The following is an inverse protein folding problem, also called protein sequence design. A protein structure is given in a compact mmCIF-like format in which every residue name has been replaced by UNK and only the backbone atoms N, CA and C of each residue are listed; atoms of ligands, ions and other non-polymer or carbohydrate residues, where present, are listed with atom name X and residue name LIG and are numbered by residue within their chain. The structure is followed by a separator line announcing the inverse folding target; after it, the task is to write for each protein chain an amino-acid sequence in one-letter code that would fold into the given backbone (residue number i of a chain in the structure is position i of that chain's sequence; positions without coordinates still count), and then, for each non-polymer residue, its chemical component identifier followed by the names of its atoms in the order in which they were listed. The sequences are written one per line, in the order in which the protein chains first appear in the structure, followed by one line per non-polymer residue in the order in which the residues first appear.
data_IF_039320756531
#
_entry.id   IF_039320756531
#
_cell.length_a   1.000
_cell.length_b   1.000
_cell.length_c   1.000
_cell.angle_alpha   90.00
_cell.angle_beta   90.00
_cell.angle_gamma   90.00
#
_symmetry.space_group_name_H-M   'P 1'
#
loop_
_entity.id
_entity.type
_entity.pdbx_description
1 polymer ?
#
# COMPACT_ATOMS: atom_id res chain seq x y z
N UNK A 1 28.55 4.09 -2.37
CA UNK A 1 28.19 3.42 -1.14
C UNK A 1 26.76 4.82 -0.54
N UNK A 2 25.49 4.56 -1.54
CA UNK A 2 24.53 5.58 -2.30
C UNK A 2 23.73 5.49 -0.48
N UNK A 3 23.98 6.29 0.44
CA UNK A 3 23.36 6.83 1.43
C UNK A 3 21.58 7.07 1.41
N UNK A 4 21.05 6.43 2.28
CA UNK A 4 19.54 6.10 2.42
C UNK A 4 18.42 7.57 1.91
N UNK A 5 19.56 8.94 2.41
CA UNK A 5 19.12 10.43 2.95
C UNK A 5 18.48 10.71 1.11
N UNK A 6 19.35 10.19 -0.17
CA UNK A 6 19.47 10.41 -1.26
C UNK A 6 18.31 9.68 -2.14
N UNK A 7 17.53 8.87 -1.52
CA UNK A 7 16.59 7.68 -2.04
C UNK A 7 15.21 8.90 -1.78
N UNK A 8 14.62 9.60 -2.61
CA UNK A 8 13.34 10.26 -2.62
C UNK A 8 12.15 9.10 -2.45
N UNK A 9 12.05 8.43 -1.75
CA UNK A 9 11.15 7.30 -0.74
C UNK A 9 9.81 8.29 -0.89
N UNK A 10 9.17 8.36 -1.60
CA UNK A 10 7.67 8.52 -1.25
C UNK A 10 6.78 7.18 -1.23
N UNK A 11 6.68 6.87 -0.07
CA UNK A 11 5.86 5.85 0.76
C UNK A 11 4.37 6.20 0.70
N UNK A 12 3.42 5.24 -0.27
CA UNK A 12 1.81 5.61 -0.23
C UNK A 12 1.83 4.04 1.05
N UNK A 13 0.70 4.60 2.11
CA UNK A 13 0.07 3.15 2.61
C UNK A 13 -1.05 3.44 2.95
N UNK A 14 -1.87 2.15 1.99
CA UNK A 14 -2.98 2.79 1.60
C UNK A 14 -3.79 1.36 2.35
N UNK A 15 -4.91 1.73 3.75
CA UNK A 15 -5.73 0.48 4.55
C UNK A 15 -6.66 0.48 3.93
N UNK A 16 -7.17 -0.33 3.37
CA UNK A 16 -8.84 -0.82 3.80
C UNK A 16 -8.95 -1.45 5.19
N UNK A 17 -10.22 -0.51 5.81
CA UNK A 17 -10.87 -1.15 7.23
C UNK A 17 -11.50 -2.31 6.38
N UNK A 18 -11.28 -3.57 6.44
CA UNK A 18 -12.28 -4.96 6.18
C UNK A 18 -13.11 -4.97 7.36
N UNK A 19 -14.14 -5.34 7.98
CA UNK A 19 -14.46 -6.20 9.28
C UNK A 19 -13.31 -7.46 8.91
N UNK A 20 -13.76 -8.33 9.45
CA UNK A 20 -13.20 -10.11 10.01
C UNK A 20 -13.86 -10.81 8.76
N UNK A 21 -13.94 -10.65 7.45
CA UNK A 21 -14.95 -11.26 6.33
C UNK A 21 -14.00 -12.41 5.75
N UNK A 22 -14.71 -13.49 5.83
CA UNK A 22 -13.94 -14.79 4.74
C UNK A 22 -13.81 -14.44 3.41
N UNK A 23 -13.69 -13.31 2.69
CA UNK A 23 -13.51 -12.75 1.56
C UNK A 23 -12.39 -11.79 1.16
N UNK A 24 -11.37 -12.32 1.71
CA UNK A 24 -10.10 -11.55 1.71
C UNK A 24 -9.32 -11.05 0.48
N UNK A 25 -9.98 -11.90 -0.53
CA UNK A 25 -8.97 -11.55 -1.51
C UNK A 25 -10.01 -11.07 -2.60
N UNK A 26 -11.28 -10.71 -2.28
CA UNK A 26 -12.15 -9.65 -2.90
C UNK A 26 -11.96 -8.01 -2.10
N UNK A 27 -11.57 -7.90 -0.77
CA UNK A 27 -10.42 -6.57 -0.34
C UNK A 27 -9.59 -6.68 -0.71
N UNK A 28 -8.65 -7.18 -1.06
CA UNK A 28 -7.24 -7.36 -1.47
C UNK A 28 -7.42 -6.81 -3.12
N UNK A 29 -8.44 -7.33 -3.72
CA UNK A 29 -8.41 -6.04 -4.95
C UNK A 29 -8.98 -5.06 -4.80
N UNK A 30 -10.17 -4.44 -4.25
CA UNK A 30 -10.41 -3.23 -3.81
C UNK A 30 -9.14 -2.61 -3.51
N UNK A 31 -8.44 -2.90 -2.25
CA UNK A 31 -7.45 -2.46 -1.91
C UNK A 31 -6.69 -1.70 -2.92
N UNK A 32 -6.16 -2.79 -3.97
CA UNK A 32 -5.24 -2.86 -4.72
C UNK A 32 -5.63 -1.83 -5.82
N UNK A 33 -7.05 -1.63 -6.51
CA UNK A 33 -7.67 -1.07 -7.21
C UNK A 33 -7.18 1.09 -6.50
N UNK A 34 -7.64 0.46 -5.35
CA UNK A 34 -7.62 2.37 -4.94
C UNK A 34 -6.40 2.48 -4.88
N UNK A 35 -5.37 2.02 -4.56
CA UNK A 35 -4.10 1.71 -4.32
C UNK A 35 -3.68 2.50 -5.97
N UNK A 36 -4.42 1.93 -6.81
CA UNK A 36 -3.90 1.69 -8.19
C UNK A 36 -4.18 3.74 -8.62
N UNK A 37 -4.93 4.08 -8.39
CA UNK A 37 -5.78 5.71 -8.37
C UNK A 37 -4.89 6.16 -7.99
N UNK A 38 -4.98 5.84 -7.01
CA UNK A 38 -4.27 7.30 -5.82
C UNK A 38 -2.64 7.04 -5.97
N UNK A 39 -2.41 6.10 -6.22
CA UNK A 39 -0.54 6.07 -7.11
C UNK A 39 -0.48 6.84 -8.16
N UNK A 40 -1.47 6.23 -9.45
CA UNK A 40 -1.43 7.18 -10.46
C UNK A 40 -1.79 8.68 -10.30
N UNK A 41 -2.49 9.21 -9.41
CA UNK A 41 -2.65 10.63 -9.57
C UNK A 41 -1.43 11.27 -8.86
N UNK A 42 -0.77 10.59 -8.09
CA UNK A 42 0.38 11.27 -7.66
C UNK A 42 2.19 10.73 -8.81
N UNK A 43 1.60 9.94 -9.79
CA UNK A 43 2.59 10.25 -10.83
C UNK A 43 3.70 8.93 -10.25
N UNK A 44 3.28 7.90 -9.40
CA UNK A 44 4.43 6.87 -9.11
C UNK A 44 4.07 5.62 -9.97
N UNK A 45 5.26 5.59 -11.12
CA UNK A 45 5.57 4.55 -11.94
C UNK A 45 6.00 3.23 -11.60
N UNK A 46 6.56 3.06 -10.43
CA UNK A 46 7.10 1.45 -10.08
C UNK A 46 6.81 1.18 -8.33
N UNK A 47 5.78 0.55 -8.41
CA UNK A 47 5.81 -0.15 -7.06
C UNK A 47 6.13 -1.33 -6.79
N UNK A 48 6.70 -1.62 -5.69
CA UNK A 48 7.00 -2.92 -4.79
C UNK A 48 6.33 -2.79 -4.43
N UNK A 49 5.89 -4.71 -3.77
CA UNK A 49 5.00 -5.46 -2.73
C UNK A 49 5.62 -6.02 -2.27
N UNK A 50 5.24 -6.36 -0.95
CA UNK A 50 6.17 -7.63 -0.21
C UNK A 50 5.13 -9.09 -1.20
N UNK A 51 6.13 -10.58 -1.05
CA UNK A 51 5.57 -11.44 -1.65
C UNK A 51 4.40 -11.95 -0.58
N UNK A 52 3.80 -12.33 -1.24
CA UNK A 52 2.95 -13.77 -0.73
C UNK A 52 2.84 -14.91 -1.30
N UNK A 53 2.23 -16.22 -1.33
CA UNK A 53 1.95 -16.76 -2.13
C UNK A 53 1.94 -16.76 -4.51
N UNK A 54 2.53 -17.41 -4.64
CA UNK A 54 2.83 -17.36 -6.07
C UNK A 54 1.76 -16.88 -6.80
N UNK A 55 0.90 -17.53 -6.88
CA UNK A 55 -1.01 -17.73 -7.48
C UNK A 55 -1.09 -16.26 -7.14
N UNK A 56 -1.13 -15.43 -5.58
CA UNK A 56 -1.35 -14.67 -5.15
C UNK A 56 -1.32 -13.52 -6.04
N UNK A 57 0.40 -13.61 -5.90
CA UNK A 57 1.05 -12.71 -6.78
C UNK A 57 0.38 -12.56 -8.20
N UNK A 58 0.84 -13.55 -8.98
CA UNK A 58 0.44 -13.27 -10.20
C UNK A 58 -1.46 -13.24 -10.54
N UNK A 59 -2.49 -13.00 -9.29
CA UNK A 59 -3.78 -12.47 -9.46
C UNK A 59 -3.39 -11.14 -9.60
N UNK A 60 -2.78 -10.74 -7.66
CA UNK A 60 -2.50 -9.13 -7.87
C UNK A 60 -1.90 -8.23 -9.53
N UNK A 61 -0.95 -8.93 -10.19
CA UNK A 61 -0.36 -8.15 -11.59
C UNK A 61 -1.04 -8.54 -12.36
N UNK A 62 -2.45 -9.64 -12.65
CA UNK A 62 -3.16 -9.34 -13.02
C UNK A 62 -4.67 -8.39 -13.35
N UNK A 63 -4.72 -8.57 -12.09
CA UNK A 63 -5.64 -7.12 -11.72
C UNK A 63 -5.23 -5.84 -12.39
N UNK A 64 -4.00 -5.36 -11.85
CA UNK A 64 -3.64 -4.19 -12.69
C UNK A 64 -3.60 -3.94 -13.75
N UNK A 65 -2.92 -5.46 -14.82
CA UNK A 65 -2.98 -4.80 -16.01
C UNK A 65 -4.48 -4.95 -16.45
N UNK A 66 -5.58 -6.01 -16.33
CA UNK A 66 -7.06 -5.27 -16.37
C UNK A 66 -7.34 -3.85 -16.11
N UNK A 67 -7.20 -3.47 -14.70
CA UNK A 67 -7.15 -2.06 -14.67
C UNK A 67 -6.44 -0.96 -15.86
N UNK A 68 -5.01 -0.97 -15.75
CA UNK A 68 -4.40 -0.34 -16.73
C UNK A 68 -5.21 -0.49 -18.31
N UNK A 69 -5.75 -1.61 -18.97
CA UNK A 69 -6.02 -1.57 -19.76
C UNK A 69 -7.62 -0.95 -20.58
N UNK A 70 -8.07 -0.29 -19.18
CA UNK A 70 -9.09 0.37 -19.04
C UNK A 70 -8.87 1.80 -19.16
N UNK A 71 -7.88 2.07 -19.37
CA UNK A 71 -7.14 3.46 -19.59
C UNK A 71 -7.64 5.05 -18.73
N UNK A 72 -8.08 3.99 -17.11
CA UNK A 72 -8.74 5.28 -16.36
C UNK A 72 -7.27 6.13 -15.68
N UNK A 73 -5.92 5.63 -15.85
CA UNK A 73 -5.23 6.27 -15.41
C UNK A 73 -3.84 5.77 -15.55
N UNK A 74 -2.77 6.97 -15.21
CA UNK A 74 -1.33 6.55 -15.49
C UNK A 74 -0.91 5.34 -15.05
N UNK A 75 0.30 3.93 -16.08
CA UNK A 75 0.27 2.71 -15.75
C UNK A 75 1.43 2.98 -14.80
N UNK A 76 1.30 1.93 -14.29
CA UNK A 76 2.27 1.57 -13.12
C UNK A 76 3.23 0.40 -13.62
N UNK A 77 4.04 0.04 -12.69
CA UNK A 77 4.96 -1.31 -12.82
C UNK A 77 4.70 -1.80 -11.77
N UNK A 78 3.53 -2.91 -11.42
CA UNK A 78 3.77 -3.60 -10.39
C UNK A 78 4.64 -5.00 -10.25
N UNK A 79 5.84 -5.21 -9.40
CA UNK A 79 6.74 -5.97 -8.59
C UNK A 79 5.97 -6.81 -7.44
N UNK A 80 6.80 -7.75 -6.91
CA UNK A 80 6.61 -8.58 -5.86
C UNK A 80 7.90 -9.25 -5.51
N UNK A 81 8.62 -8.32 -4.20
CA UNK A 81 10.03 -8.81 -3.99
C UNK A 81 9.71 -9.66 -2.53
N UNK A 82 10.86 -10.31 -1.74
CA UNK A 82 10.49 -11.19 -0.45
C UNK A 82 10.93 -10.46 0.57
N UNK A 83 10.02 -10.09 1.43
CA UNK A 83 10.12 -8.95 2.69
C UNK A 83 11.46 -8.86 3.47
N UNK A 84 12.68 -10.34 3.25
CA UNK A 84 13.63 -10.38 3.60
C UNK A 84 14.96 -9.64 2.58
N UNK A 85 14.67 -10.00 1.45
CA UNK A 85 15.12 -9.25 -0.11
C UNK A 85 15.14 -7.65 -0.20
N UNK A 86 14.54 -7.12 0.81
CA UNK A 86 14.02 -5.47 0.61
C UNK A 86 13.85 -4.69 1.59
N UNK A 87 14.72 -4.23 3.14
CA UNK A 87 14.68 -3.74 4.10
C UNK A 87 13.14 -2.81 4.35
N UNK A 88 13.08 -2.04 3.17
CA UNK A 88 11.87 -0.93 3.02
C UNK A 88 10.82 -1.91 3.28
N UNK A 89 10.63 -2.64 3.24
CA UNK A 89 9.14 -3.88 2.96
C UNK A 89 8.20 -3.58 4.58
N UNK A 90 9.32 -3.51 5.27
CA UNK A 90 8.61 -3.08 6.81
C UNK A 90 8.05 -2.03 7.07
N UNK A 91 8.56 -0.96 6.61
CA UNK A 91 7.99 0.05 7.18
C UNK A 91 6.39 0.79 6.94
N UNK A 92 5.38 0.03 6.11
CA UNK A 92 3.82 0.23 5.92
C UNK A 92 3.55 -0.93 7.12
N UNK A 93 3.91 -1.73 7.61
CA UNK A 93 3.79 -2.34 8.91
C UNK A 93 4.10 -2.13 9.96
N UNK A 94 5.42 -0.99 10.10
CA UNK A 94 5.38 -0.78 11.26
C UNK A 94 4.04 0.55 11.75
N UNK A 95 3.78 1.30 10.55
CA UNK A 95 2.86 2.70 10.22
C UNK A 95 1.81 1.86 10.65
N UNK A 96 1.21 0.81 9.98
CA UNK A 96 -0.21 0.08 10.34
C UNK A 96 -0.50 -0.33 11.74
N UNK A 97 0.97 -1.13 12.34
CA UNK A 97 1.01 -1.07 13.63
C UNK A 97 0.71 -0.12 14.64
N UNK A 98 1.30 1.04 14.20
CA UNK A 98 1.29 2.59 15.03
C UNK A 98 -0.26 2.96 14.95
N UNK A 99 -0.87 2.65 13.79
CA UNK A 99 -1.88 3.63 13.39
C UNK A 99 -2.97 2.25 13.96
N UNK A 100 -3.04 1.31 14.31
CA UNK A 100 -4.05 -0.05 14.88
C UNK A 100 -3.41 0.54 16.23
N UNK A 101 -2.34 0.49 17.42
CA UNK A 101 -2.04 0.88 18.32
C UNK A 101 -3.38 2.22 19.11
N UNK A 102 -2.66 3.01 17.57
CA UNK A 102 -3.66 4.54 18.65
C UNK A 102 -5.43 3.68 18.90
N UNK A 103 -6.12 3.12 17.74
CA UNK A 103 -7.78 2.39 18.24
C UNK A 103 -7.52 1.42 19.18
N UNK A 104 -6.36 1.42 20.26
CA UNK A 104 -6.48 0.71 21.35
C UNK A 104 -6.24 1.46 22.93
N UNK A 105 -5.93 3.17 22.01
CA UNK A 105 -5.56 3.47 23.17
C UNK A 105 -3.73 4.29 23.30
N UNK A 106 -2.97 3.75 22.55
CA UNK A 106 -2.15 3.54 22.92
C UNK A 106 -0.77 4.05 21.58
N UNK A 107 -1.30 5.71 21.94
CA UNK A 107 -0.47 6.77 20.76
C UNK A 107 0.57 7.05 20.83
N UNK A 108 1.20 6.60 21.33
CA UNK A 108 2.85 6.51 21.62
C UNK A 108 4.10 6.47 20.42
N UNK A 109 3.10 5.05 19.67
CA UNK A 109 3.98 4.60 18.63
C UNK A 109 3.66 5.60 17.58
N UNK A 110 2.28 6.41 17.31
CA UNK A 110 1.65 7.20 16.56
C UNK A 110 2.23 9.00 16.12
N UNK A 111 2.34 9.20 17.78
CA UNK A 111 3.30 10.18 17.75
C UNK A 111 4.56 10.37 17.09
N UNK A 112 5.63 9.33 17.09
CA UNK A 112 6.74 8.97 16.62
C UNK A 112 6.87 9.29 15.07
N UNK A 113 5.84 8.96 14.16
CA UNK A 113 5.82 8.37 12.91
C UNK A 113 4.87 9.65 12.44
N UNK A 114 3.61 10.59 12.85
CA UNK A 114 2.81 10.69 12.04
C UNK A 114 3.43 12.24 11.06
N UNK A 115 3.94 13.13 11.80
CA UNK A 115 4.85 13.86 10.83
C UNK A 115 5.43 13.45 9.38
N UNK A 116 5.77 12.18 9.68
CA UNK A 116 6.64 11.60 8.07
C UNK A 116 5.46 10.74 7.68
N UNK A 117 4.28 10.90 7.88
CA UNK A 117 3.56 10.11 6.99
C UNK A 117 2.36 10.97 7.05
N UNK A 118 1.69 10.82 5.07
CA UNK A 118 0.72 11.51 4.82
C UNK A 118 -0.87 10.26 4.82
N UNK A 119 -1.80 10.52 6.41
CA UNK A 119 -2.96 9.68 6.03
C UNK A 119 -4.18 10.28 5.40
N UNK A 120 -4.48 9.62 4.19
CA UNK A 120 -5.57 10.18 3.65
C UNK A 120 -6.68 9.08 3.65
N UNK A 121 -8.15 9.78 4.73
CA UNK A 121 -9.06 9.09 4.99
C UNK A 121 -10.03 9.19 3.62
N UNK A 122 -10.43 7.57 3.14
CA UNK A 122 -11.57 7.99 2.23
C UNK A 122 -12.79 8.89 2.90
N UNK A 123 -13.11 10.13 2.02
CA UNK A 123 -14.54 10.24 3.08
C UNK A 123 -15.93 9.66 2.67
N UNK A 124 -16.37 9.71 3.86
CA UNK A 124 -17.80 8.66 3.41
C UNK A 124 -18.33 8.54 2.36
N UNK A 125 -18.47 9.66 1.63
CA UNK A 125 -19.37 9.99 0.39
C UNK A 125 -18.33 9.38 -1.14
N UNK A 126 -17.19 8.62 -0.82
CA UNK A 126 -16.51 8.15 -2.11
C UNK A 126 -16.84 6.56 -2.12
N UNK A 127 -18.09 5.82 -1.89
CA UNK A 127 -18.65 4.77 -1.85
C UNK A 127 -19.67 4.80 -3.26
#
# INVERSE_FOLDING_TARGET
MDTLSEIDSMQAIITHRSEVSKKTERHRRKCLEQMYFELSEMHVHNVTLESRQEAQNRRDIAHIVALQGQGQSAGIRLRHVRGGDDPLLWIPDAVLGALNSVHLGEEQYWEKLHEKVVLKRPNPDSL
#
